data_IF_983246460535
#
_entry.id   IF_983246460535
#
_cell.length_a   1.000
_cell.length_b   1.000
_cell.length_c   1.000
_cell.angle_alpha   90.00
_cell.angle_beta   90.00
_cell.angle_gamma   90.00
#
_symmetry.space_group_name_H-M   'P 1'
#
loop_
_entity.id
_entity.type
_entity.pdbx_description
1 polymer ?
#
# COMPACT_ATOMS: atom_id res chain seq x y z
N UNK A 1 13.86 -26.99 -4.34
CA UNK A 1 14.03 -26.13 -3.53
C UNK A 1 15.14 -24.81 -3.57
N UNK A 2 16.50 -24.86 -4.27
CA UNK A 2 17.12 -24.11 -4.00
C UNK A 2 17.41 -22.70 -5.55
N UNK A 3 16.63 -23.02 -6.58
CA UNK A 3 16.40 -22.60 -7.63
C UNK A 3 15.20 -21.36 -7.84
N UNK A 4 14.43 -21.51 -6.07
CA UNK A 4 13.71 -19.93 -5.85
C UNK A 4 14.32 -18.98 -5.38
N UNK A 5 15.29 -19.21 -4.54
CA UNK A 5 15.87 -18.55 -3.60
C UNK A 5 17.20 -17.56 -4.43
N UNK A 6 17.39 -17.61 -5.26
CA UNK A 6 18.26 -17.29 -6.53
C UNK A 6 17.09 -16.38 -7.39
N UNK A 7 16.43 -16.61 -7.65
CA UNK A 7 15.59 -15.61 -8.12
C UNK A 7 15.27 -14.30 -6.88
N UNK A 8 14.60 -14.13 -6.13
CA UNK A 8 14.47 -13.50 -5.36
C UNK A 8 15.46 -12.71 -4.85
N UNK A 9 17.04 -13.44 -4.43
CA UNK A 9 18.36 -12.51 -4.21
C UNK A 9 18.71 -11.15 -5.25
N UNK A 10 18.56 -12.15 -6.76
CA UNK A 10 18.77 -11.45 -7.89
C UNK A 10 17.94 -10.22 -8.65
N UNK A 11 16.89 -10.33 -8.13
CA UNK A 11 15.79 -9.19 -8.03
C UNK A 11 16.30 -7.54 -7.34
N UNK A 12 16.81 -8.15 -5.93
CA UNK A 12 17.06 -6.78 -5.10
C UNK A 12 18.43 -6.51 -5.77
N UNK A 13 19.24 -7.46 -5.93
CA UNK A 13 20.67 -7.02 -6.29
C UNK A 13 20.54 -6.08 -7.64
N UNK A 14 19.83 -6.36 -8.14
CA UNK A 14 19.66 -5.45 -10.19
C UNK A 14 19.04 -4.38 -9.66
N UNK A 15 18.32 -3.91 -8.77
CA UNK A 15 18.09 -2.18 -8.38
C UNK A 15 18.56 -1.54 -7.81
N UNK A 16 19.96 -2.18 -7.01
CA UNK A 16 21.07 -1.21 -6.76
C UNK A 16 21.86 -0.47 -7.69
N UNK A 17 22.43 -1.67 -8.80
CA UNK A 17 23.32 -1.24 -9.67
C UNK A 17 22.71 -0.07 -10.66
N UNK A 18 21.55 -0.51 -10.50
CA UNK A 18 21.15 0.54 -11.75
C UNK A 18 20.94 2.18 -11.50
N UNK A 19 20.73 2.11 -10.43
CA UNK A 19 20.67 3.30 -9.53
C UNK A 19 21.91 4.18 -9.47
N UNK A 20 23.32 3.73 -9.91
CA UNK A 20 24.44 4.29 -9.88
C UNK A 20 25.14 4.44 -11.24
N UNK A 21 24.79 3.81 -12.21
CA UNK A 21 24.87 3.75 -13.76
C UNK A 21 24.94 5.06 -14.44
N UNK A 22 23.85 5.80 -13.73
CA UNK A 22 22.75 6.83 -14.56
C UNK A 22 23.80 8.23 -14.41
N UNK A 23 25.21 8.16 -13.94
CA UNK A 23 25.67 9.26 -13.50
C UNK A 23 26.73 10.12 -14.21
N UNK A 24 27.19 9.60 -15.21
CA UNK A 24 27.97 9.41 -16.37
C UNK A 24 28.15 9.51 -17.68
N UNK A 25 27.61 10.69 -18.26
CA UNK A 25 28.39 10.86 -19.64
C UNK A 25 27.60 11.99 -20.26
N UNK A 26 28.17 13.04 -21.14
CA UNK A 26 29.13 13.79 -20.99
C UNK A 26 28.14 15.34 -21.71
N UNK A 27 28.78 16.14 -21.53
CA UNK A 27 28.81 17.58 -21.52
C UNK A 27 28.71 17.77 -23.65
N UNK A 28 27.92 18.47 -24.36
CA UNK A 28 28.16 19.68 -25.08
C UNK A 28 28.42 18.76 -26.45
N UNK A 29 28.25 19.66 -27.83
CA UNK A 29 27.24 20.87 -28.01
C UNK A 29 26.12 20.86 -29.18
N UNK A 30 25.19 21.84 -28.77
CA UNK A 30 24.52 22.26 -30.34
C UNK A 30 23.83 21.91 -31.24
N UNK A 31 22.56 22.58 -31.51
CA UNK A 31 22.42 23.18 -32.57
C UNK A 31 21.00 23.75 -32.63
N UNK A 32 20.36 24.92 -33.35
CA UNK A 32 19.48 25.92 -33.26
C UNK A 32 18.02 25.45 -34.09
N UNK A 33 16.80 25.79 -33.49
CA UNK A 33 15.93 26.53 -34.38
C UNK A 33 14.31 25.61 -34.31
N UNK A 34 14.08 26.10 -34.21
CA UNK A 34 12.36 26.56 -34.33
C UNK A 34 11.39 25.62 -35.46
N UNK A 35 9.87 25.19 -34.81
CA UNK A 35 8.89 24.94 -35.42
C UNK A 35 7.85 24.38 -34.94
N UNK A 36 6.60 25.20 -34.50
CA UNK A 36 5.35 25.30 -34.64
C UNK A 36 5.08 23.61 -34.61
N UNK A 37 3.81 23.84 -33.64
CA UNK A 37 2.49 23.28 -33.95
C UNK A 37 2.39 21.76 -33.99
N UNK A 38 1.93 20.87 -32.90
CA UNK A 38 0.92 19.60 -32.63
C UNK A 38 0.05 19.72 -31.83
N UNK A 39 -1.24 19.79 -31.55
CA UNK A 39 -2.17 19.59 -30.67
C UNK A 39 -1.86 18.65 -29.61
N UNK A 40 -1.28 19.27 -28.33
CA UNK A 40 -1.80 18.28 -27.22
C UNK A 40 -2.88 18.23 -26.95
N UNK A 41 -3.22 16.48 -27.73
CA UNK A 41 -4.40 15.86 -26.89
C UNK A 41 -4.26 15.79 -25.69
N UNK A 42 -4.73 16.56 -24.87
CA UNK A 42 -4.35 15.87 -23.23
C UNK A 42 -5.40 14.61 -23.10
N UNK A 43 -5.15 13.42 -23.05
CA UNK A 43 -5.75 12.46 -22.62
C UNK A 43 -7.01 12.76 -21.69
N UNK A 44 -7.97 12.69 -21.29
CA UNK A 44 -8.99 12.84 -20.29
C UNK A 44 -8.07 12.44 -19.20
N UNK A 45 -7.18 12.96 -17.85
CA UNK A 45 -7.31 11.99 -16.88
C UNK A 45 -8.18 11.41 -16.30
N UNK A 46 -8.79 10.05 -15.97
CA UNK A 46 -9.91 9.84 -15.42
C UNK A 46 -10.12 10.14 -14.73
N UNK A 47 -11.54 10.59 -14.47
CA UNK A 47 -12.21 11.56 -13.73
C UNK A 47 -12.09 10.45 -12.27
N UNK A 48 -11.49 11.34 -11.40
CA UNK A 48 -11.65 10.51 -9.85
C UNK A 48 -13.19 10.43 -9.45
N UNK A 49 -13.58 9.48 -9.12
CA UNK A 49 -15.05 8.57 -9.03
C UNK A 49 -15.28 10.20 -7.44
N UNK A 50 -16.44 10.51 -8.05
CA UNK A 50 -16.26 11.91 -7.17
C UNK A 50 -17.46 11.31 -6.28
N UNK A 51 -17.88 10.46 -5.57
CA UNK A 51 -18.63 9.60 -4.48
C UNK A 51 -17.87 9.71 -3.42
N UNK A 52 -18.44 10.00 -2.46
CA UNK A 52 -17.96 9.64 -1.17
C UNK A 52 -17.18 8.42 -0.75
N UNK A 53 -16.55 8.51 0.04
CA UNK A 53 -16.17 6.88 0.48
C UNK A 53 -17.17 6.65 1.64
N UNK A 54 -17.83 5.34 1.76
CA UNK A 54 -18.36 5.05 2.39
C UNK A 54 -18.59 4.19 3.43
N UNK A 55 -17.16 3.32 3.23
CA UNK A 55 -16.41 2.58 4.40
C UNK A 55 -16.46 3.53 5.49
N UNK A 56 -16.34 3.47 6.28
CA UNK A 56 -16.15 4.42 7.95
C UNK A 56 -14.68 4.31 8.11
N UNK A 57 -13.92 5.21 8.43
CA UNK A 57 -12.56 5.51 9.11
C UNK A 57 -12.27 4.36 10.04
N UNK A 58 -11.13 3.62 9.79
CA UNK A 58 -10.13 2.44 10.48
C UNK A 58 -9.66 3.03 11.99
N UNK A 59 -8.95 4.25 11.89
CA UNK A 59 -8.81 5.09 13.37
C UNK A 59 -9.89 6.11 13.16
N UNK A 60 -9.58 5.64 14.91
CA UNK A 60 -9.32 4.86 15.84
C UNK A 60 -10.15 3.89 16.40
N UNK A 61 -11.56 3.53 15.89
CA UNK A 61 -12.78 2.74 16.61
C UNK A 61 -12.44 1.49 16.06
N UNK A 62 -11.97 1.14 15.15
CA UNK A 62 -11.85 -0.41 14.54
C UNK A 62 -10.73 -0.88 15.04
N UNK A 63 -9.37 -0.17 15.62
CA UNK A 63 -8.12 -0.52 16.00
C UNK A 63 -8.58 -1.15 17.15
N UNK A 64 -9.52 -0.07 18.20
CA UNK A 64 -9.78 -0.13 19.23
C UNK A 64 -10.68 -1.65 19.78
N UNK A 65 -11.56 -1.79 18.59
CA UNK A 65 -12.68 -2.94 18.64
C UNK A 65 -11.89 -4.08 18.27
N UNK A 66 -10.88 -3.99 17.35
CA UNK A 66 -10.15 -5.56 17.26
C UNK A 66 -9.15 -5.69 18.43
N UNK A 67 -8.56 -5.28 19.14
CA UNK A 67 -7.75 -5.37 20.34
C UNK A 67 -8.83 -5.56 21.58
N UNK A 68 -10.18 -4.88 21.80
CA UNK A 68 -10.96 -5.56 22.71
C UNK A 68 -11.08 -6.87 22.30
N UNK A 69 -11.38 -7.19 20.82
CA UNK A 69 -12.25 -8.45 20.84
C UNK A 69 -11.18 -9.68 21.30
N UNK A 70 -9.61 -8.92 20.54
CA UNK A 70 -8.32 -10.27 20.80
C UNK A 70 -8.05 -9.97 22.22
N UNK A 71 -8.37 -9.16 23.30
CA UNK A 71 -8.48 -9.54 24.33
C UNK A 71 -6.87 -8.68 24.55
N UNK A 72 -6.34 -7.45 24.23
CA UNK A 72 -5.44 -6.94 24.34
C UNK A 72 -5.75 -4.92 24.65
N UNK A 73 -4.80 -5.05 25.22
CA UNK A 73 -4.93 -3.09 25.89
C UNK A 73 -4.57 -2.57 24.53
N UNK A 74 -5.23 -1.37 24.40
CA UNK A 74 -5.11 -0.23 23.02
C UNK A 74 -3.68 0.95 23.57
N UNK A 75 -2.85 0.09 24.07
CA UNK A 75 -1.35 0.63 24.30
C UNK A 75 -0.60 1.56 22.67
N UNK A 76 -0.04 2.33 23.11
CA UNK A 76 0.19 2.94 21.59
C UNK A 76 0.89 1.98 20.67
N UNK A 77 1.92 1.34 21.25
CA UNK A 77 2.70 0.09 20.78
C UNK A 77 1.48 -0.92 19.88
N UNK A 78 0.59 -1.60 20.69
CA UNK A 78 -0.51 -2.61 20.15
C UNK A 78 -1.50 -1.86 19.42
N UNK A 79 -1.34 -0.70 18.99
CA UNK A 79 -2.42 0.05 17.88
C UNK A 79 -1.37 -0.03 16.82
N UNK A 80 -0.18 0.87 17.03
CA UNK A 80 0.92 0.84 15.73
C UNK A 80 0.85 -0.52 15.20
N UNK A 81 1.37 -1.63 15.79
CA UNK A 81 1.97 -3.28 15.19
C UNK A 81 0.89 -3.58 14.91
N UNK A 82 -0.71 -3.05 15.32
CA UNK A 82 -1.96 -3.44 14.21
C UNK A 82 -2.35 -2.51 12.96
N UNK A 83 -1.79 -1.44 13.18
CA UNK A 83 -2.12 -0.55 11.65
C UNK A 83 -0.82 -0.94 10.86
N UNK A 84 0.24 -1.11 11.39
CA UNK A 84 1.68 -1.50 10.30
C UNK A 84 0.55 -2.88 9.47
N UNK A 85 0.45 -4.08 10.56
CA UNK A 85 -0.16 -5.35 9.84
C UNK A 85 -1.47 -5.08 9.07
N UNK A 86 -2.58 -4.35 9.13
CA UNK A 86 -3.63 -4.05 8.37
C UNK A 86 -2.85 -3.12 7.04
N UNK A 87 -2.28 -2.24 7.21
CA UNK A 87 -1.45 -1.76 5.84
C UNK A 87 -0.48 -2.76 5.34
N UNK A 88 0.23 -3.96 5.46
CA UNK A 88 0.29 -4.70 4.76
C UNK A 88 -0.73 -5.47 4.30
N UNK A 89 -1.43 -6.55 4.87
CA UNK A 89 -2.94 -6.36 4.22
C UNK A 89 -3.22 -5.60 3.30
N UNK A 90 -3.62 -4.80 3.30
CA UNK A 90 -4.06 -3.54 2.24
C UNK A 90 -3.20 -3.72 0.90
N UNK A 91 -1.96 -3.15 1.26
CA UNK A 91 -0.97 -3.03 0.34
C UNK A 91 -0.90 -4.06 -0.56
N UNK A 92 -0.70 -5.51 0.02
CA UNK A 92 -0.90 -6.74 -0.78
C UNK A 92 -2.43 -7.11 -2.13
N UNK A 93 -3.20 -6.58 -1.14
CA UNK A 93 -4.66 -6.30 -1.74
C UNK A 93 -4.98 -5.61 -2.92
N UNK A 94 -3.92 -4.16 -2.71
CA UNK A 94 -3.63 -3.29 -3.70
C UNK A 94 -3.11 -3.53 -4.54
N UNK A 95 -1.89 -4.13 -4.53
CA UNK A 95 -1.00 -4.44 -5.33
C UNK A 95 -1.43 -5.32 -6.52
N UNK A 96 -2.06 -6.40 -6.33
CA UNK A 96 -2.91 -7.58 -6.99
C UNK A 96 -3.90 -7.01 -8.12
N UNK A 97 -4.82 -5.76 -7.35
CA UNK A 97 -5.71 -5.32 -7.85
C UNK A 97 -5.41 -4.59 -9.30
N UNK A 98 -3.92 -3.74 -8.70
CA UNK A 98 -3.14 -2.94 -9.73
C UNK A 98 -2.95 -3.79 -11.01
N UNK A 99 -2.24 -5.23 -10.42
CA UNK A 99 -1.57 -5.96 -11.70
C UNK A 99 -2.92 -6.48 -12.55
N UNK A 100 -3.91 -6.94 -11.89
CA UNK A 100 -4.95 -7.70 -12.24
C UNK A 100 -5.43 -6.58 -13.57
N UNK A 101 -5.14 -5.55 -13.53
CA UNK A 101 -5.90 -4.18 -14.41
C UNK A 101 -4.51 -4.15 -15.51
N UNK A 102 -3.66 -4.29 -15.24
CA UNK A 102 -2.18 -3.52 -15.71
C UNK A 102 -2.16 -2.02 -15.18
N UNK A 103 -2.61 -1.41 -14.13
CA UNK A 103 -2.37 0.18 -14.27
C UNK A 103 -1.13 0.18 -13.21
N UNK A 104 -0.21 0.64 -13.77
CA UNK A 104 1.03 0.87 -13.30
C UNK A 104 1.42 2.19 -12.67
N UNK A 105 0.65 3.35 -13.79
CA UNK A 105 0.78 4.67 -12.92
C UNK A 105 0.26 4.83 -11.74
N UNK A 106 -1.42 4.00 -11.13
CA UNK A 106 -1.82 3.82 -10.00
C UNK A 106 -0.91 2.96 -8.94
N UNK A 107 -0.26 1.64 -9.18
CA UNK A 107 0.23 1.21 -8.26
C UNK A 107 1.65 2.23 -8.12
N UNK A 108 2.45 2.59 -8.90
CA UNK A 108 3.44 3.71 -8.32
C UNK A 108 3.42 4.61 -7.06
N UNK A 109 1.38 5.23 -7.73
CA UNK A 109 1.17 6.59 -7.04
C UNK A 109 1.14 5.83 -5.63
N UNK A 110 0.61 5.14 -5.56
CA UNK A 110 0.31 4.14 -4.20
C UNK A 110 1.25 3.42 -3.01
N UNK A 111 2.34 3.55 -4.20
CA UNK A 111 3.82 2.77 -3.18
C UNK A 111 4.21 4.25 -2.62
N UNK A 112 3.90 5.35 -3.76
CA UNK A 112 4.88 6.60 -2.45
C UNK A 112 3.62 6.85 -1.08
N UNK A 113 2.73 6.68 -1.26
CA UNK A 113 2.00 6.64 0.05
C UNK A 113 2.75 6.30 1.49
N UNK A 114 3.44 5.11 0.82
CA UNK A 114 4.59 4.44 2.29
C UNK A 114 5.66 4.85 2.74
N UNK A 115 6.31 6.46 1.85
CA UNK A 115 7.57 6.67 1.76
C UNK A 115 7.69 7.99 2.57
N UNK A 116 5.90 8.61 2.43
CA UNK A 116 6.05 9.80 3.33
C UNK A 116 6.37 9.70 4.48
N UNK A 117 7.22 10.28 4.82
CA UNK A 117 7.90 10.85 6.43
C UNK A 117 6.89 11.76 7.25
N UNK A 118 6.47 12.38 6.93
CA UNK A 118 5.30 13.52 7.62
C UNK A 118 3.84 13.02 7.94
N UNK A 119 3.71 11.88 7.15
CA UNK A 119 2.56 10.92 7.30
C UNK A 119 2.52 10.92 9.01
N UNK A 120 1.19 11.05 9.30
CA UNK A 120 0.81 10.20 10.77
C UNK A 120 0.47 8.85 10.72
N UNK A 121 1.24 7.76 10.81
CA UNK A 121 1.37 6.12 10.27
C UNK A 121 -0.01 5.74 10.65
N UNK A 122 -0.65 6.62 12.13
CA UNK A 122 -2.19 5.79 12.42
C UNK A 122 -2.91 6.02 11.36
N UNK A 123 -3.09 7.22 10.39
CA UNK A 123 -3.64 7.27 9.56
C UNK A 123 -2.69 6.62 8.24
N UNK A 124 -2.23 5.76 7.83
CA UNK A 124 -1.84 5.58 6.64
C UNK A 124 -2.46 4.91 6.26
N UNK A 125 -3.58 3.38 6.70
CA UNK A 125 -4.44 2.24 6.36
C UNK A 125 -5.41 3.00 5.53
N UNK A 126 -6.52 4.24 6.36
CA UNK A 126 -7.23 5.25 5.60
C UNK A 126 -6.67 5.89 4.97
N UNK A 127 -5.71 6.78 4.44
CA UNK A 127 -5.30 7.34 3.02
C UNK A 127 -5.27 6.40 1.96
N UNK A 128 -4.64 5.24 2.37
CA UNK A 128 -4.81 4.10 1.25
C UNK A 128 -5.62 3.51 0.84
N UNK A 129 -6.92 3.64 1.80
CA UNK A 129 -8.59 3.09 1.35
C UNK A 129 -9.10 4.68 0.55
N UNK A 130 -8.73 5.37 0.86
CA UNK A 130 -9.37 7.00 0.35
C UNK A 130 -8.38 6.83 -1.38
N UNK A 131 -7.13 6.12 -1.17
CA UNK A 131 -6.76 5.97 -2.47
C UNK A 131 -7.34 5.45 -3.60
N UNK A 132 -7.32 4.21 -3.02
CA UNK A 132 -8.08 2.88 -3.67
C UNK A 132 -9.38 3.28 -4.20
N UNK A 133 -10.11 3.83 -3.34
CA UNK A 133 -12.06 4.45 -3.54
C UNK A 133 -11.42 5.60 -4.38
N UNK A 134 -10.73 6.24 -4.15
CA UNK A 134 -10.63 7.66 -5.36
C UNK A 134 -10.22 6.79 -7.20
N UNK A 135 -9.67 5.81 -7.09
CA UNK A 135 -8.45 5.30 -8.12
C UNK A 135 -9.89 4.61 -8.74
N UNK A 136 -10.98 3.79 -8.68
CA UNK A 136 -12.20 3.36 -9.49
C UNK A 136 -13.20 2.68 -8.75
N UNK A 137 -14.35 3.12 -9.64
CA UNK A 137 -15.45 2.49 -8.81
C UNK A 137 -15.73 1.16 -8.61
N UNK A 138 -14.76 0.08 -9.46
CA UNK A 138 -15.20 -1.20 -9.39
C UNK A 138 -14.23 -1.72 -8.26
N UNK A 139 -13.44 -0.51 -7.19
CA UNK A 139 -12.83 -1.27 -6.25
C UNK A 139 -13.77 -0.69 -4.83
N UNK A 140 -14.57 -0.10 -5.59
CA UNK A 140 -15.46 -0.02 -3.59
C UNK A 140 -15.99 -1.01 -3.61
N UNK A 141 -16.51 -2.18 -4.18
CA UNK A 141 -17.32 -2.73 -4.18
C UNK A 141 -15.83 -4.38 -3.31
N UNK A 142 -14.97 -4.21 -3.81
CA UNK A 142 -13.51 -5.11 -3.51
C UNK A 142 -13.56 -4.41 -1.89
N UNK A 143 -13.20 -3.15 -2.16
CA UNK A 143 -13.08 -2.66 -0.49
C UNK A 143 -14.10 -2.65 0.47
N UNK A 144 -15.51 -3.19 0.17
CA UNK A 144 -17.11 -3.02 0.87
C UNK A 144 -16.57 -4.50 1.52
N UNK A 145 -16.07 -5.27 0.34
CA UNK A 145 -16.16 -6.97 0.98
C UNK A 145 -14.94 -7.56 1.38
N UNK A 146 -13.87 -6.48 2.04
CA UNK A 146 -12.30 -6.86 2.18
C UNK A 146 -12.42 -6.49 3.86
N UNK A 147 -13.20 -5.31 4.15
CA UNK A 147 -13.59 -4.60 5.13
C UNK A 147 -14.85 -6.11 6.44
N UNK A 148 -15.44 -6.64 6.37
CA UNK A 148 -15.76 -7.58 7.43
C UNK A 148 -14.88 -9.30 7.08
N UNK A 149 -14.27 -9.31 6.25
CA UNK A 149 -13.27 -10.28 5.90
C UNK A 149 -12.12 -9.82 7.19
N UNK A 150 -11.13 -8.78 6.72
CA UNK A 150 -10.17 -7.72 7.61
C UNK A 150 -10.67 -8.35 9.11
N UNK A 151 -12.39 -7.83 9.45
CA UNK A 151 -12.41 -8.14 11.63
C UNK A 151 -11.90 -9.61 11.53
N UNK A 152 -12.93 -10.48 10.17
CA UNK A 152 -13.11 -11.58 10.31
C UNK A 152 -11.54 -12.54 10.79
N UNK A 153 -10.12 -11.97 9.80
CA UNK A 153 -8.98 -12.26 9.96
C UNK A 153 -8.50 -12.00 11.20
N UNK A 154 -8.68 -10.61 11.85
CA UNK A 154 -7.94 -10.16 12.60
C UNK A 154 -8.65 -10.32 14.27
N UNK A 155 -10.13 -11.49 14.07
CA UNK A 155 -10.70 -11.18 15.46
C UNK A 155 -11.02 -12.87 15.59
N UNK A 156 -11.31 -13.38 14.35
CA UNK A 156 -11.32 -15.12 14.43
C UNK A 156 -9.99 -16.11 15.16
N UNK A 157 -10.75 -17.08 15.22
CA UNK A 157 -10.05 -17.83 16.06
C UNK A 157 -8.42 -18.31 15.34
N UNK A 158 -8.51 -18.10 14.11
CA UNK A 158 -7.37 -18.57 13.26
C UNK A 158 -6.91 -17.37 13.14
N UNK A 159 -6.30 -16.17 14.09
CA UNK A 159 -6.25 -14.84 13.88
C UNK A 159 -4.81 -15.15 14.24
N UNK A 160 -3.33 -14.43 13.65
CA UNK A 160 -2.45 -14.61 14.26
C UNK A 160 -2.28 -13.74 15.81
N UNK A 161 -3.24 -13.04 15.63
CA UNK A 161 -3.31 -11.83 16.92
C UNK A 161 -2.98 -12.65 18.39
N UNK A 162 -3.94 -13.41 18.22
CA UNK A 162 -3.90 -14.61 19.42
C UNK A 162 -2.13 -15.22 19.60
N UNK A 163 -1.27 -15.34 18.81
CA UNK A 163 -0.46 -15.98 18.95
C UNK A 163 0.55 -15.10 19.87
N UNK A 164 0.74 -13.87 20.01
CA UNK A 164 1.03 -13.27 21.02
C UNK A 164 0.55 -13.01 22.47
N UNK A 165 1.37 -12.78 23.19
CA UNK A 165 0.92 -12.13 24.48
C UNK A 165 0.47 -10.76 24.80
N UNK A 166 0.46 -9.95 25.82
CA UNK A 166 -0.06 -9.04 25.67
C UNK A 166 0.29 -7.56 24.61
N UNK A 167 1.76 -7.57 24.45
CA UNK A 167 2.14 -6.91 23.98
C UNK A 167 1.93 -7.25 21.99
N UNK A 168 1.77 -6.43 21.30
CA UNK A 168 1.71 -7.24 19.71
C UNK A 168 3.52 -6.61 18.77
N UNK A 169 4.11 -7.53 18.18
CA UNK A 169 5.06 -7.13 17.59
C UNK A 169 5.19 -6.45 16.32
N UNK A 170 6.05 -5.68 16.30
CA UNK A 170 5.61 -4.79 14.90
C UNK A 170 6.20 -5.81 13.69
N UNK A 171 6.03 -6.17 12.04
CA UNK A 171 6.01 -6.99 11.34
C UNK A 171 6.20 -8.05 11.57
N UNK A 172 4.34 -8.76 12.11
CA UNK A 172 3.65 -9.62 12.33
C UNK A 172 3.39 -10.07 11.30
N UNK A 173 3.27 -9.54 9.43
CA UNK A 173 2.67 -10.38 8.77
C UNK A 173 4.59 -10.70 8.03
N UNK A 174 5.49 -10.64 8.26
CA UNK A 174 6.64 -11.35 8.08
C UNK A 174 7.31 -11.92 9.09
N UNK A 175 6.57 -12.55 10.17
CA UNK A 175 6.67 -14.09 11.14
C UNK A 175 6.27 -15.24 10.49
N UNK A 176 7.73 -16.30 10.45
CA UNK A 176 6.80 -17.71 10.10
C UNK A 176 6.46 -17.95 11.18
N UNK A 177 5.43 -18.91 10.99
CA UNK A 177 4.72 -19.52 12.36
C UNK A 177 5.74 -21.11 12.41
#
# INVERSE_FOLDING_TARGET
MEFFLLLVLGGLVWLVVAAVRKTMSPVSPGRSRDSEARGVRTSPVPSRSAEPRDIPPLFPDFYHGVLFAVGKEPSPQNLLALIEYVGQMLAINAVMWFQQTGDTDAHDRFMELRVDDDRKLEMLPDDMIDFLWAWRPSTHQALRDWMPELEQMLTGPDSRLWNFGDELPFGIWEMED
#
